data_IF_794347247329
#
_entry.id   IF_794347247329
#
_cell.length_a   1.000
_cell.length_b   1.000
_cell.length_c   1.000
_cell.angle_alpha   90.00
_cell.angle_beta   90.00
_cell.angle_gamma   90.00
#
_symmetry.space_group_name_H-M   'P 1'
#
loop_
_entity.id
_entity.type
_entity.pdbx_description
1 polymer ?
#
# COMPACT_ATOMS: atom_id res chain seq x y z
N UNK A 1 -0.31 5.52 17.23
CA UNK A 1 0.16 4.97 15.75
C UNK A 1 -0.62 5.74 14.06
N UNK A 2 0.13 6.91 14.27
CA UNK A 2 -0.99 7.57 12.85
C UNK A 2 -0.25 8.58 12.11
N UNK A 3 1.30 8.48 12.00
CA UNK A 3 2.23 9.67 12.00
C UNK A 3 2.75 8.78 10.60
N UNK A 4 3.16 8.11 10.36
CA UNK A 4 3.87 7.47 8.93
C UNK A 4 3.43 7.79 7.98
N UNK A 5 1.94 7.65 7.59
CA UNK A 5 1.02 8.23 6.55
C UNK A 5 1.16 9.68 6.27
N UNK A 6 1.55 10.51 7.12
CA UNK A 6 1.80 11.67 6.83
C UNK A 6 3.05 12.11 6.06
N UNK A 7 3.76 11.41 6.14
CA UNK A 7 5.53 11.79 5.60
C UNK A 7 5.59 11.89 4.05
N UNK A 8 4.40 10.76 3.65
CA UNK A 8 4.76 11.09 1.91
C UNK A 8 4.02 12.19 1.29
N UNK A 9 4.29 12.17 -0.43
CA UNK A 9 3.82 13.01 -0.77
C UNK A 9 2.73 13.17 -1.19
N UNK A 10 1.32 13.44 -0.91
CA UNK A 10 -0.24 13.19 -1.86
C UNK A 10 0.17 12.49 -3.37
N UNK A 11 -0.99 11.57 -3.01
CA UNK A 11 -0.81 11.07 -4.85
C UNK A 11 -2.37 11.76 -5.65
N UNK A 12 -3.06 12.30 -4.97
CA UNK A 12 -4.05 12.39 -5.27
C UNK A 12 -5.10 13.31 -4.28
N UNK A 13 -5.74 14.85 -5.09
CA UNK A 13 -6.43 15.93 -4.38
C UNK A 13 -7.72 15.27 -4.70
N UNK A 14 -8.58 15.73 -3.32
CA UNK A 14 -10.47 16.12 -3.29
C UNK A 14 -10.59 16.69 -2.94
N UNK A 15 -12.40 17.10 -3.00
CA UNK A 15 -12.73 18.01 -2.36
C UNK A 15 -13.49 17.47 -0.74
N UNK A 16 -14.35 17.91 -0.05
CA UNK A 16 -14.97 17.71 1.38
C UNK A 16 -16.19 16.69 0.89
N UNK A 17 -16.43 16.57 -0.12
CA UNK A 17 -18.17 16.24 -0.56
C UNK A 17 -17.87 15.08 -1.14
N UNK A 18 -16.63 15.07 -2.34
CA UNK A 18 -16.19 13.64 -2.36
C UNK A 18 -15.40 12.83 -1.06
N UNK A 19 -14.34 13.37 -0.12
CA UNK A 19 -14.30 12.80 0.80
C UNK A 19 -15.20 11.94 1.13
N UNK A 20 -15.85 12.77 1.58
CA UNK A 20 -18.04 11.88 2.21
C UNK A 20 -17.70 10.55 1.81
N UNK A 21 -18.22 10.42 0.54
CA UNK A 21 -18.49 9.52 -0.40
C UNK A 21 -17.53 8.68 -0.67
N UNK A 22 -15.67 8.69 -0.53
CA UNK A 22 -14.86 7.66 -0.70
C UNK A 22 -15.06 7.24 0.96
N UNK A 23 -15.54 7.60 2.38
CA UNK A 23 -15.32 7.19 3.14
C UNK A 23 -16.88 6.72 3.29
N UNK A 24 -17.57 6.44 2.20
CA UNK A 24 -18.56 5.28 2.31
C UNK A 24 -18.38 4.62 1.60
N UNK A 25 -17.15 4.31 1.43
CA UNK A 25 -17.05 2.74 -0.41
C UNK A 25 -17.76 3.46 -1.34
N UNK A 26 -18.20 4.66 -1.98
CA UNK A 26 -18.83 5.18 -2.89
C UNK A 26 -17.65 5.29 -4.27
N UNK A 27 -17.67 5.23 -5.01
CA UNK A 27 -17.33 5.71 -6.35
C UNK A 27 -17.28 7.36 -6.27
N UNK A 28 -16.26 7.84 -6.80
CA UNK A 28 -16.52 9.19 -6.94
C UNK A 28 -15.79 9.65 -7.86
N UNK A 29 -16.32 10.25 -9.22
CA UNK A 29 -15.32 10.79 -10.19
C UNK A 29 -14.32 11.79 -10.40
N UNK A 30 -14.35 12.57 -8.99
CA UNK A 30 -13.82 13.90 -9.18
C UNK A 30 -12.58 13.58 -7.94
N UNK A 31 -11.47 13.30 -8.77
CA UNK A 31 -10.01 13.02 -7.93
C UNK A 31 -9.06 13.71 -9.18
N UNK A 32 -8.48 14.48 -8.42
CA UNK A 32 -7.07 15.00 -9.43
C UNK A 32 -5.85 15.28 -9.29
N UNK A 33 -4.76 15.37 -9.92
CA UNK A 33 -3.34 15.81 -9.68
C UNK A 33 -2.89 16.85 -9.13
N UNK A 34 -1.44 17.17 -8.99
CA UNK A 34 -1.58 18.09 -7.85
C UNK A 34 -1.38 19.60 -8.39
N UNK A 35 -1.26 19.23 -9.77
CA UNK A 35 -0.78 20.22 -11.26
C UNK A 35 -2.63 21.01 -11.01
N UNK A 36 -3.89 20.79 -10.81
CA UNK A 36 -5.10 20.98 -10.81
C UNK A 36 -5.33 21.40 -9.47
N UNK A 37 -4.33 20.88 -8.38
CA UNK A 37 -4.87 21.09 -6.80
C UNK A 37 -4.72 22.63 -6.60
N UNK A 38 -6.21 23.19 -5.72
CA UNK A 38 -6.50 24.38 -5.51
C UNK A 38 -6.19 24.51 -3.67
N UNK A 39 -6.20 25.99 -3.55
CA UNK A 39 -6.05 25.95 -1.99
C UNK A 39 -7.33 25.45 -1.37
N UNK A 40 -7.11 24.65 0.27
CA UNK A 40 -8.94 24.12 0.84
C UNK A 40 -9.08 22.13 0.07
N UNK A 41 -7.90 22.27 -1.15
CA UNK A 41 -8.28 20.73 -1.26
C UNK A 41 -7.70 20.51 -0.49
N UNK A 42 -7.99 18.23 -0.66
CA UNK A 42 -7.67 17.47 0.63
C UNK A 42 -6.88 16.85 0.06
N UNK A 43 -5.80 16.26 0.41
CA UNK A 43 -4.54 15.71 -0.40
C UNK A 43 -4.93 14.14 0.16
N UNK A 44 -5.32 13.32 -0.38
CA UNK A 44 -5.21 11.67 -0.40
C UNK A 44 -3.86 11.45 -0.95
N UNK A 45 -3.64 10.30 0.57
CA UNK A 45 -2.08 9.63 0.49
C UNK A 45 -1.92 8.38 0.06
N UNK A 46 -1.18 7.65 -0.54
CA UNK A 46 -0.87 6.17 -0.74
C UNK A 46 -1.00 5.40 0.92
N UNK A 47 -2.24 4.28 1.13
CA UNK A 47 -2.13 3.34 2.25
C UNK A 47 -0.99 2.67 2.32
N UNK A 48 0.17 2.71 2.95
CA UNK A 48 0.96 1.55 2.99
C UNK A 48 0.31 0.53 3.44
N UNK A 49 0.54 -0.34 2.98
CA UNK A 49 -0.23 -1.51 3.03
C UNK A 49 1.88 -2.31 3.76
N UNK A 50 1.65 -2.09 5.35
CA UNK A 50 3.09 -2.23 5.70
C UNK A 50 2.52 -4.12 5.62
N UNK A 51 3.12 -4.68 4.87
CA UNK A 51 3.71 -5.53 5.31
C UNK A 51 5.06 -5.85 6.53
N UNK A 52 4.11 -6.47 7.39
CA UNK A 52 5.29 -6.23 9.29
C UNK A 52 6.67 -7.14 8.36
N UNK A 53 7.83 -6.73 8.80
CA UNK A 53 9.32 -7.41 8.93
C UNK A 53 8.84 -8.89 8.75
N UNK A 54 8.33 -9.48 9.93
CA UNK A 54 8.17 -10.89 10.33
C UNK A 54 7.42 -11.71 8.96
N UNK A 55 6.45 -11.07 8.50
CA UNK A 55 5.41 -11.13 7.43
C UNK A 55 6.70 -11.70 6.34
N UNK A 56 7.67 -10.79 5.56
CA UNK A 56 8.17 -10.60 4.75
C UNK A 56 9.34 -11.74 5.35
N UNK A 57 9.83 -12.13 6.52
CA UNK A 57 10.97 -12.88 6.89
C UNK A 57 10.50 -14.83 6.48
N UNK A 58 9.03 -14.65 7.09
CA UNK A 58 8.45 -15.94 7.49
C UNK A 58 8.61 -16.77 5.74
N UNK A 59 7.67 -15.75 4.70
CA UNK A 59 8.21 -16.21 3.67
C UNK A 59 9.17 -16.07 2.62
N UNK A 60 10.46 -15.37 3.30
CA UNK A 60 11.59 -15.73 3.07
C UNK A 60 12.07 -17.39 3.55
N UNK A 61 12.06 -17.28 4.59
CA UNK A 61 12.01 -19.04 4.79
C UNK A 61 11.52 -20.05 4.41
N UNK A 62 10.39 -19.83 4.29
CA UNK A 62 9.52 -20.80 3.67
C UNK A 62 9.88 -21.54 2.13
N UNK A 63 10.53 -19.90 1.19
CA UNK A 63 11.10 -20.04 0.22
C UNK A 63 12.17 -20.86 -0.01
N UNK A 64 13.20 -20.63 1.52
CA UNK A 64 14.32 -21.56 1.31
C UNK A 64 14.28 -23.09 1.88
N UNK A 65 13.31 -22.91 2.28
CA UNK A 65 12.93 -24.48 2.99
C UNK A 65 12.49 -25.34 1.74
N UNK A 66 11.66 -24.43 0.75
CA UNK A 66 11.15 -25.28 -0.21
C UNK A 66 12.49 -25.73 -1.21
N UNK A 67 13.01 -24.71 -1.46
CA UNK A 67 14.31 -24.54 -2.17
C UNK A 67 15.02 -25.89 -1.53
N UNK A 68 15.92 -26.15 -0.68
CA UNK A 68 16.59 -27.23 0.52
C UNK A 68 15.91 -28.36 -0.25
N UNK A 69 14.22 -28.31 0.30
CA UNK A 69 13.77 -29.71 0.16
C UNK A 69 13.47 -30.13 -1.22
N UNK A 70 13.94 -29.48 -2.30
CA UNK A 70 13.71 -29.81 -3.61
C UNK A 70 15.26 -29.82 -4.13
N UNK A 71 16.32 -29.62 -3.95
CA UNK A 71 17.86 -29.78 -4.47
C UNK A 71 18.05 -31.42 -3.64
N UNK A 72 17.61 -31.41 -1.99
CA UNK A 72 17.95 -33.16 -1.32
C UNK A 72 17.26 -34.14 -2.28
N UNK A 73 15.86 -33.96 -3.09
CA UNK A 73 15.08 -35.04 -3.70
C UNK A 73 15.68 -35.23 -4.86
N UNK A 74 17.18 -34.18 -5.31
CA UNK A 74 17.57 -34.12 -6.47
C UNK A 74 18.47 -34.92 -6.75
N UNK A 75 19.58 -34.57 -5.32
CA UNK A 75 20.62 -35.01 -4.96
C UNK A 75 21.62 -36.72 -4.79
N UNK A 76 20.19 -37.54 -4.99
CA UNK A 76 20.22 -39.02 -4.51
C UNK A 76 20.64 -39.74 -5.96
N UNK A 77 21.79 -39.68 -6.45
CA UNK A 77 22.32 -40.63 -7.44
C UNK A 77 23.39 -40.54 -7.18
#
# INVERSE_FOLDING_TARGET
MALTAMDGEPVVFTDERNLHHIAMGRETSLIWGKQNSETGDIPLYRHAKLVPDALIQAVAFYEQVKREKSASRNGSL
#
